data_IF_874291059407
#
_entry.id   IF_874291059407
#
_cell.length_a   1.000
_cell.length_b   1.000
_cell.length_c   1.000
_cell.angle_alpha   90.00
_cell.angle_beta   90.00
_cell.angle_gamma   90.00
#
_symmetry.space_group_name_H-M   'P 1'
#
loop_
_entity.id
_entity.type
_entity.pdbx_description
1 polymer ?
#
# COMPACT_ATOMS: atom_id res chain seq x y z
N UNK A 1 8.83 -4.98 8.84
CA UNK A 1 8.19 -6.13 8.55
C UNK A 1 9.60 -6.06 7.19
N UNK A 2 9.27 -7.48 6.97
CA UNK A 2 9.85 -8.54 5.60
C UNK A 2 9.28 -8.06 4.76
N UNK A 3 9.97 -8.45 3.05
CA UNK A 3 9.80 -7.84 2.17
C UNK A 3 8.64 -9.45 1.82
N UNK A 4 8.83 -10.36 2.23
CA UNK A 4 7.63 -11.52 2.26
C UNK A 4 6.80 -11.50 2.58
N UNK A 5 6.94 -11.21 4.04
CA UNK A 5 5.56 -10.59 4.66
C UNK A 5 4.54 -9.69 3.97
N UNK A 6 5.37 -8.26 3.65
CA UNK A 6 4.64 -7.16 2.73
C UNK A 6 4.13 -8.18 1.74
N UNK A 7 5.13 -9.05 0.59
CA UNK A 7 4.21 -9.04 -0.37
C UNK A 7 3.16 -10.35 -0.05
N UNK A 8 3.14 -10.95 0.77
CA UNK A 8 2.14 -11.81 0.85
C UNK A 8 1.14 -11.25 1.47
N UNK A 9 1.02 -10.26 2.44
CA UNK A 9 0.01 -9.49 2.84
C UNK A 9 -0.65 -8.50 1.98
N UNK A 10 0.21 -8.50 1.19
CA UNK A 10 -0.85 -7.42 -0.22
C UNK A 10 -1.77 -8.51 -0.79
N UNK A 11 -0.65 -9.52 -1.93
CA UNK A 11 -1.26 -10.75 -2.63
C UNK A 11 -2.38 -11.02 -1.99
N UNK A 12 -2.63 -11.31 -0.22
CA UNK A 12 -3.81 -11.78 0.36
C UNK A 12 -5.07 -11.22 0.05
N UNK A 13 -5.22 -9.81 -0.15
CA UNK A 13 -6.82 -9.14 -0.73
C UNK A 13 -6.76 -9.21 -1.52
N UNK A 14 -8.36 -9.31 -1.70
CA UNK A 14 -9.12 -10.13 -2.67
C UNK A 14 -9.21 -9.27 -4.24
N UNK A 15 -8.82 -10.07 -5.01
CA UNK A 15 -8.65 -9.41 -6.42
C UNK A 15 -7.66 -8.60 -6.52
N UNK A 16 -6.20 -8.82 -6.23
CA UNK A 16 -5.06 -8.10 -6.35
C UNK A 16 -4.22 -9.18 -7.05
N UNK A 17 -3.97 -7.89 -7.92
CA UNK A 17 -2.61 -8.27 -8.81
C UNK A 17 -1.10 -7.37 -8.29
N UNK A 18 -0.26 -8.11 -8.85
CA UNK A 18 0.96 -7.27 -8.73
C UNK A 18 1.61 -6.72 -10.54
N UNK A 19 2.27 -5.88 -10.45
CA UNK A 19 2.81 -5.59 -11.91
C UNK A 19 4.15 -4.58 -11.28
N UNK A 20 4.68 -4.04 -12.69
CA UNK A 20 5.55 -3.56 -12.51
C UNK A 20 5.75 -2.76 -13.88
N UNK A 21 4.43 -1.56 -13.65
CA UNK A 21 4.06 -0.60 -14.52
C UNK A 21 5.00 0.67 -15.49
N UNK A 22 6.07 1.22 -14.04
CA UNK A 22 7.06 2.12 -14.43
C UNK A 22 8.36 1.98 -14.98
N UNK A 23 9.17 1.09 -13.89
CA UNK A 23 10.42 0.08 -14.34
C UNK A 23 10.25 -1.51 -13.43
N UNK A 24 11.76 -2.02 -13.40
CA UNK A 24 11.74 -2.93 -12.94
C UNK A 24 11.79 -3.15 -11.69
N UNK A 25 12.25 -2.34 -11.17
CA UNK A 25 12.27 -2.23 -9.57
C UNK A 25 10.94 -1.76 -8.77
N UNK A 26 10.06 -0.98 -9.09
CA UNK A 26 8.71 -0.42 -8.55
C UNK A 26 7.73 -1.65 -8.83
N UNK A 27 7.55 -2.69 -7.68
CA UNK A 27 6.71 -3.49 -7.28
C UNK A 27 5.27 -2.85 -6.73
N UNK A 28 4.23 -2.51 -7.79
CA UNK A 28 2.61 -2.05 -7.53
C UNK A 28 1.91 -2.92 -7.36
N UNK A 29 0.73 -3.25 -6.59
CA UNK A 29 -0.42 -3.84 -6.05
C UNK A 29 -1.92 -3.00 -6.44
N UNK A 30 -2.53 -3.90 -7.13
CA UNK A 30 -3.68 -3.33 -8.04
C UNK A 30 -4.81 -3.98 -7.44
N UNK A 31 -6.09 -3.44 -7.03
CA UNK A 31 -7.39 -3.68 -6.77
C UNK A 31 -8.23 -3.09 -8.40
N UNK A 32 -8.67 -3.97 -8.68
CA UNK A 32 -10.06 -3.35 -10.14
C UNK A 32 -8.91 -2.40 -11.28
N UNK A 33 -7.81 -2.88 -10.95
CA UNK A 33 -6.77 -1.99 -12.35
C UNK A 33 -6.70 -0.45 -11.44
N UNK A 34 -6.16 -0.64 -9.75
CA UNK A 34 -6.29 0.24 -9.73
C UNK A 34 -4.87 0.58 -8.67
N UNK A 35 -3.96 1.21 -8.56
CA UNK A 35 -3.17 1.18 -7.57
C UNK A 35 -3.19 0.87 -5.91
N UNK A 36 -3.01 0.81 -4.76
CA UNK A 36 -3.08 0.98 -3.55
C UNK A 36 -1.96 0.43 -2.72
N UNK A 37 -0.61 -0.28 -3.13
CA UNK A 37 0.70 0.08 -2.74
C UNK A 37 1.31 -0.09 -3.58
N UNK A 38 2.58 0.03 -3.27
CA UNK A 38 3.90 0.34 -3.82
C UNK A 38 4.67 0.15 -3.31
N UNK A 39 6.02 -0.30 -3.49
CA UNK A 39 7.53 -0.48 -3.52
C UNK A 39 8.70 -0.48 -3.89
N UNK A 40 9.83 0.26 -3.93
CA UNK A 40 10.84 -0.07 -4.50
C UNK A 40 12.05 -1.54 -4.31
N UNK A 41 12.16 -2.40 -5.05
CA UNK A 41 12.63 -3.41 -4.39
C UNK A 41 14.46 -3.33 -3.95
N UNK A 42 14.74 -2.35 -4.82
CA UNK A 42 16.29 -2.07 -4.56
C UNK A 42 16.47 -1.30 -3.18
N UNK A 43 15.35 -0.80 -2.54
CA UNK A 43 15.43 0.00 -1.05
C UNK A 43 15.36 -1.30 -0.09
N UNK A 44 14.91 -2.31 -0.29
CA UNK A 44 14.78 -3.59 0.37
C UNK A 44 16.28 -4.52 0.61
N UNK A 45 16.91 -4.55 0.00
CA UNK A 45 18.68 -4.50 -0.23
C UNK A 45 19.20 -3.96 0.44
N UNK A 46 19.04 -2.22 0.21
CA UNK A 46 19.30 -1.37 0.93
C UNK A 46 19.32 -1.25 2.80
N UNK A 47 17.89 -2.03 2.91
CA UNK A 47 17.95 -1.42 4.19
C UNK A 47 17.00 -0.43 4.39
N UNK A 48 16.47 0.08 3.57
CA UNK A 48 15.99 1.55 3.51
C UNK A 48 14.55 1.40 2.93
N UNK A 49 14.07 0.49 3.22
CA UNK A 49 12.58 -0.52 2.91
C UNK A 49 11.44 0.23 3.27
N UNK A 50 10.43 1.01 2.60
CA UNK A 50 9.20 1.60 2.72
C UNK A 50 8.49 1.09 1.48
N UNK A 51 7.26 1.69 2.07
CA UNK A 51 5.85 1.64 1.13
C UNK A 51 5.18 2.61 1.02
N UNK A 52 4.55 2.88 -0.55
CA UNK A 52 3.63 3.94 -0.69
C UNK A 52 2.23 3.06 -0.36
N UNK A 53 1.44 4.08 0.67
CA UNK A 53 0.13 3.68 0.90
C UNK A 53 -1.12 4.43 0.67
N UNK A 54 -1.65 4.44 0.07
CA UNK A 54 -3.17 5.40 0.20
C UNK A 54 -3.39 5.64 1.42
N UNK A 55 -4.12 7.00 1.91
CA UNK A 55 -4.37 7.28 2.92
C UNK A 55 -6.04 8.33 3.18
N UNK A 56 -6.82 8.06 3.62
CA UNK A 56 -7.82 8.94 4.09
C UNK A 56 -6.96 10.62 4.12
N UNK A 57 -7.16 12.07 3.62
CA UNK A 57 -6.33 12.90 3.86
C UNK A 57 -5.76 13.17 5.25
N UNK A 58 -6.82 13.61 6.30
CA UNK A 58 -7.09 13.83 7.76
C UNK A 58 -6.48 12.64 7.99
N UNK A 59 -6.95 11.85 8.14
CA UNK A 59 -5.50 10.13 8.80
C UNK A 59 -4.14 10.58 8.89
N UNK A 60 -3.80 11.00 7.36
CA UNK A 60 -2.67 11.06 6.82
C UNK A 60 -2.01 11.89 7.07
N UNK A 61 -2.25 13.26 7.49
CA UNK A 61 -1.44 14.51 8.40
C UNK A 61 -1.26 14.06 9.45
N UNK A 62 -2.68 13.18 10.33
CA UNK A 62 -2.36 12.54 12.08
C UNK A 62 -1.42 11.89 12.13
N UNK A 63 -1.35 11.18 10.72
CA UNK A 63 -0.25 9.91 11.18
C UNK A 63 1.49 10.49 11.18
N UNK A 64 1.39 11.34 10.19
CA UNK A 64 2.50 11.96 9.57
C UNK A 64 3.18 12.96 11.01
N UNK A 65 2.04 13.65 11.46
CA UNK A 65 2.50 14.46 13.00
C UNK A 65 2.66 13.11 14.13
N UNK A 66 2.37 12.67 14.16
CA UNK A 66 2.32 11.08 15.22
C UNK A 66 3.85 10.32 15.18
N UNK A 67 4.05 9.62 13.71
CA UNK A 67 5.15 9.11 13.36
C UNK A 67 6.15 9.13 12.44
N UNK A 68 7.18 9.60 12.86
CA UNK A 68 8.32 9.32 12.04
C UNK A 68 8.86 8.75 10.65
N UNK A 69 7.94 7.59 11.41
CA UNK A 69 8.39 7.08 9.95
C UNK A 69 7.12 6.93 8.79
N UNK A 70 6.54 7.96 9.35
CA UNK A 70 5.55 8.61 7.89
C UNK A 70 5.44 9.47 7.34
N UNK A 71 5.88 9.56 6.48
CA UNK A 71 5.98 11.26 5.64
C UNK A 71 4.81 11.17 4.63
N UNK A 72 5.03 12.23 4.13
CA UNK A 72 4.34 12.46 2.56
C UNK A 72 4.70 11.47 1.38
N UNK A 73 3.98 11.46 0.67
CA UNK A 73 4.02 10.20 -0.31
C UNK A 73 5.59 10.71 -1.37
N UNK A 74 6.17 9.80 -1.48
CA UNK A 74 7.06 10.32 -2.58
C UNK A 74 6.81 9.96 -4.17
N UNK A 75 7.39 11.07 -4.55
CA UNK A 75 6.73 10.82 -6.22
C UNK A 75 5.15 10.69 -6.06
N UNK A 76 4.35 10.38 -5.00
CA UNK A 76 2.69 10.65 -5.35
C UNK A 76 2.31 11.89 -4.81
N UNK A 77 0.76 11.98 -4.92
CA UNK A 77 -0.27 12.96 -4.16
C UNK A 77 -0.10 12.92 -3.49
N UNK A 78 0.39 13.97 -2.34
CA UNK A 78 0.93 14.06 -0.85
C UNK A 78 -0.21 14.11 -0.43
N UNK A 79 -1.55 14.59 -0.99
CA UNK A 79 -2.72 14.79 -0.25
C UNK A 79 -3.33 13.18 0.19
N UNK A 80 -3.20 12.30 -0.64
CA UNK A 80 -4.00 10.96 -0.63
C UNK A 80 -2.95 9.79 -0.40
N UNK A 81 -1.16 10.43 -0.45
CA UNK A 81 -0.15 8.99 0.15
C UNK A 81 0.57 9.21 0.76
N UNK A 82 0.91 8.32 1.88
CA UNK A 82 2.13 8.71 2.62
C UNK A 82 3.60 7.29 2.04
N UNK A 83 4.28 7.42 2.26
CA UNK A 83 5.56 6.81 2.16
C UNK A 83 5.39 6.24 3.88
N UNK A 84 5.90 4.66 4.09
CA UNK A 84 5.58 4.55 5.30
C UNK A 84 7.01 3.65 5.52
N UNK A 85 7.45 3.91 6.15
CA UNK A 85 9.39 3.02 6.76
C UNK A 85 8.60 1.90 6.96
N UNK A 86 9.20 0.84 6.71
CA UNK A 86 9.09 -0.40 6.97
C UNK A 86 10.68 -1.00 7.83
N UNK A 87 11.41 -0.58 8.29
CA UNK A 87 12.54 -0.97 8.53
C UNK A 87 12.28 -0.78 10.16
N UNK A 88 11.43 -1.80 10.68
CA UNK A 88 11.29 -2.45 11.79
C UNK A 88 10.58 -1.76 13.34
N UNK A 89 10.64 0.17 12.76
CA UNK A 89 10.19 1.07 13.81
C UNK A 89 8.92 0.26 14.22
N UNK A 90 7.73 0.23 13.04
CA UNK A 90 6.46 0.38 13.21
C UNK A 90 5.96 -1.39 13.50
N UNK A 91 5.06 -1.50 14.34
CA UNK A 91 4.83 -2.86 14.19
C UNK A 91 4.16 -3.65 13.20
N UNK A 92 4.40 -5.09 12.70
CA UNK A 92 3.53 -5.54 11.57
C UNK A 92 2.14 -5.37 11.71
N UNK A 93 1.25 -5.40 13.02
CA UNK A 93 0.33 -5.07 13.07
C UNK A 93 -0.32 -3.81 12.44
N UNK A 94 0.35 -2.81 12.79
CA UNK A 94 -0.16 -1.63 12.22
C UNK A 94 -0.04 -1.20 11.18
N UNK A 95 1.43 -1.79 10.30
CA UNK A 95 1.24 -1.67 9.27
C UNK A 95 0.08 -2.33 8.22
N UNK A 96 -0.06 -3.73 8.66
CA UNK A 96 -0.88 -4.39 8.13
C UNK A 96 -1.92 -3.56 8.41
N UNK A 97 -2.86 -2.85 9.04
CA UNK A 97 -4.12 -2.08 8.91
C UNK A 97 -3.57 -0.93 8.24
N UNK A 98 -2.58 -0.40 7.81
CA UNK A 98 -2.33 0.70 6.99
C UNK A 98 -2.46 0.21 5.78
N UNK A 99 -1.82 -1.31 5.33
CA UNK A 99 -2.26 -1.62 4.19
C UNK A 99 -4.07 -1.80 3.83
N UNK A 100 -4.50 -2.39 4.44
CA UNK A 100 -5.89 -2.56 4.62
C UNK A 100 -6.59 -1.04 4.33
N UNK A 101 -6.27 -0.45 5.21
CA UNK A 101 -7.03 0.96 4.80
C UNK A 101 -6.83 1.69 3.35
N UNK A 102 -5.69 1.24 3.26
CA UNK A 102 -5.34 1.74 1.32
C UNK A 102 -6.29 0.72 0.25
N UNK A 103 -5.85 -0.79 0.76
CA UNK A 103 -7.05 -1.08 -0.33
C UNK A 103 -8.56 -1.49 -0.12
N UNK A 104 -8.95 -0.68 1.17
CA UNK A 104 -10.36 -0.23 1.65
C UNK A 104 -10.81 1.11 0.84
N UNK A 105 -10.11 1.51 1.02
CA UNK A 105 -10.14 3.53 -0.01
C UNK A 105 -10.23 2.92 -1.11
N UNK A 106 -9.53 2.19 -2.07
CA UNK A 106 -9.56 2.09 -3.42
C UNK A 106 -10.16 1.24 -3.68
N UNK A 107 -10.91 0.41 -3.27
CA UNK A 107 -11.87 -1.02 -3.09
C UNK A 107 -13.38 -0.03 -3.45
N UNK A 108 -13.26 1.03 -2.40
CA UNK A 108 -14.87 1.74 -2.43
C UNK A 108 -14.55 3.10 -3.21
N UNK A 109 -13.97 3.09 -4.35
CA UNK A 109 -13.95 3.91 -5.36
C UNK A 109 -14.11 3.43 -6.49
N UNK A 110 -14.29 2.15 -6.73
CA UNK A 110 -14.34 1.18 -7.97
C UNK A 110 -15.88 1.22 -7.88
N UNK A 111 -16.40 0.99 -9.43
CA UNK A 111 -17.99 0.74 -9.82
C UNK A 111 -18.38 -0.13 -8.89
N UNK A 112 -19.72 -0.32 -8.83
CA UNK A 112 -20.38 -1.19 -8.02
C UNK A 112 -20.07 -2.52 -8.66
N UNK A 113 -20.24 -2.08 -10.51
CA UNK A 113 -20.11 -3.60 -10.98
C UNK A 113 -18.96 -5.15 -10.59
N UNK A 114 -17.68 -3.75 -10.96
CA UNK A 114 -16.06 -4.22 -10.13
C UNK A 114 -16.15 -4.90 -8.90
N UNK A 115 -16.73 -4.03 -7.82
CA UNK A 115 -16.90 -4.49 -6.17
C UNK A 115 -17.32 -5.75 -6.24
N UNK A 116 -18.26 -5.79 -6.93
CA UNK A 116 -19.24 -7.03 -6.67
C UNK A 116 -18.47 -8.33 -7.26
N UNK A 117 -17.84 -7.99 -8.97
CA UNK A 117 -16.93 -9.15 -9.51
C UNK A 117 -16.13 -9.56 -8.20
N UNK A 118 -15.31 -8.37 -7.82
CA UNK A 118 -14.18 -8.65 -6.67
C UNK A 118 -14.82 -9.64 -5.41
N UNK A 119 -15.77 -9.43 -4.93
CA UNK A 119 -16.44 -10.29 -3.65
C UNK A 119 -17.08 -11.69 -4.08
N UNK A 120 -17.00 -11.75 -5.30
CA UNK A 120 -17.46 -13.20 -5.97
C UNK A 120 -16.12 -14.28 -6.15
N UNK A 121 -15.27 -13.47 -5.92
CA UNK A 121 -13.76 -14.13 -6.63
C UNK A 121 -13.85 -15.14 -5.46
N UNK A 122 -13.11 -16.42 -5.33
CA UNK A 122 -13.24 -17.97 -4.53
C UNK A 122 -11.25 -17.54 -4.53
N UNK A 123 -10.68 -16.56 -3.98
CA UNK A 123 -9.64 -16.74 -3.37
C UNK A 123 -9.49 -16.48 -2.15
#
# INVERSE_FOLDING_TARGET
MNLETFYEYCLSKKGVSEHFPFDEDTLVFKVGGKMFALSSLSQWEKNEQSANLKCDPDRAQELRAEYDEIQPGYHMSKVHWNTIALNGNLPDKFVKELIDHSYDLVFKSLTKKIQNEIIELKN
#
